data_IF_312980836631
#
_entry.id   IF_312980836631
#
_cell.length_a   1.000
_cell.length_b   1.000
_cell.length_c   1.000
_cell.angle_alpha   90.00
_cell.angle_beta   90.00
_cell.angle_gamma   90.00
#
_symmetry.space_group_name_H-M   'P 1'
#
loop_
_entity.id
_entity.type
_entity.pdbx_description
1 polymer ?
#
# COMPACT_ATOMS: atom_id res chain seq x y z
N UNK A 1 67.78 -55.54 46.19
CA UNK A 1 67.44 -53.85 45.59
C UNK A 1 66.84 -53.98 43.78
N UNK A 2 66.96 -55.13 43.29
CA UNK A 2 66.17 -54.91 41.83
C UNK A 2 64.76 -55.27 41.70
N UNK A 3 63.99 -55.09 42.74
CA UNK A 3 62.35 -55.87 42.94
C UNK A 3 61.73 -54.50 43.05
N UNK A 4 61.76 -53.53 44.17
CA UNK A 4 61.24 -52.33 44.27
C UNK A 4 61.20 -51.43 43.00
N UNK A 5 62.22 -51.71 42.23
CA UNK A 5 62.32 -50.45 41.33
C UNK A 5 61.04 -51.50 40.14
N UNK A 6 60.69 -52.43 39.66
CA UNK A 6 59.83 -53.08 38.99
C UNK A 6 58.60 -52.82 39.14
N UNK A 7 58.46 -52.62 40.71
CA UNK A 7 56.56 -52.17 41.27
C UNK A 7 56.54 -50.71 40.77
N UNK A 8 57.74 -49.93 40.97
CA UNK A 8 57.41 -48.65 41.17
C UNK A 8 56.99 -48.05 39.74
N UNK A 9 57.69 -48.81 38.69
CA UNK A 9 57.44 -49.08 37.25
C UNK A 9 56.02 -48.69 36.95
N UNK A 10 55.36 -49.87 37.52
CA UNK A 10 54.24 -50.10 36.88
C UNK A 10 53.39 -49.56 37.45
N UNK A 11 52.96 -49.10 38.92
CA UNK A 11 52.16 -48.38 39.44
C UNK A 11 52.37 -46.86 38.66
N UNK A 12 53.53 -46.70 38.28
CA UNK A 12 53.39 -44.60 37.88
C UNK A 12 53.51 -44.75 36.48
N UNK A 13 53.34 -45.86 35.37
CA UNK A 13 52.78 -46.52 34.22
C UNK A 13 51.08 -46.54 33.60
N UNK A 14 50.50 -47.12 34.97
CA UNK A 14 49.84 -47.47 35.40
C UNK A 14 48.27 -46.28 35.45
N UNK A 15 49.03 -44.95 36.33
CA UNK A 15 48.53 -43.78 36.56
C UNK A 15 48.52 -42.86 35.19
N UNK A 16 49.65 -42.86 34.49
CA UNK A 16 49.70 -42.38 33.35
C UNK A 16 49.07 -42.29 32.37
N UNK A 17 48.52 -43.64 32.14
CA UNK A 17 47.69 -44.22 31.11
C UNK A 17 46.65 -43.94 31.32
N UNK A 18 45.89 -44.54 33.22
CA UNK A 18 44.21 -44.17 33.04
C UNK A 18 44.49 -42.66 32.82
N UNK A 19 45.19 -41.35 33.54
CA UNK A 19 45.16 -39.87 33.29
C UNK A 19 45.03 -39.77 31.62
N UNK A 20 46.13 -40.25 30.69
CA UNK A 20 45.65 -40.08 29.35
C UNK A 20 44.35 -40.47 28.53
N UNK A 21 43.70 -41.78 29.23
CA UNK A 21 42.52 -42.45 28.84
C UNK A 21 41.19 -41.61 29.32
N UNK A 22 41.61 -40.48 30.81
CA UNK A 22 40.28 -39.97 30.89
C UNK A 22 40.58 -38.60 29.88
N UNK A 23 41.81 -38.01 29.72
CA UNK A 23 41.82 -36.79 28.83
C UNK A 23 41.04 -36.85 27.42
N UNK A 24 41.53 -38.60 26.92
CA UNK A 24 41.42 -38.31 25.50
C UNK A 24 39.95 -38.96 25.64
N UNK A 25 39.10 -39.29 26.60
CA UNK A 25 37.47 -39.65 26.75
C UNK A 25 36.32 -38.04 26.81
N UNK A 26 37.34 -37.35 28.03
CA UNK A 26 37.18 -35.60 28.02
C UNK A 26 36.87 -35.29 26.57
N UNK A 27 37.84 -34.89 26.08
CA UNK A 27 38.24 -34.90 24.30
C UNK A 27 36.86 -34.85 23.76
N UNK A 28 36.60 -36.53 23.51
CA UNK A 28 35.94 -37.17 22.51
C UNK A 28 34.47 -36.65 22.90
N UNK A 29 34.46 -36.31 24.20
CA UNK A 29 32.61 -35.93 24.67
C UNK A 29 32.61 -34.41 24.04
N UNK A 30 33.43 -33.71 24.52
CA UNK A 30 33.48 -32.53 23.71
C UNK A 30 33.37 -32.67 22.37
N UNK A 31 34.18 -32.97 21.74
CA UNK A 31 33.86 -33.34 20.11
C UNK A 31 32.45 -33.69 20.02
N UNK A 32 32.30 -34.45 20.43
CA UNK A 32 30.67 -35.38 19.97
C UNK A 32 29.26 -33.75 20.34
N UNK A 33 29.77 -33.40 21.40
CA UNK A 33 28.95 -32.24 21.64
C UNK A 33 29.11 -31.11 20.80
N UNK A 34 30.60 -30.97 20.07
CA UNK A 34 30.32 -29.61 19.28
C UNK A 34 29.81 -30.26 18.18
N UNK A 35 29.69 -31.37 17.86
CA UNK A 35 29.25 -31.84 16.45
C UNK A 35 27.41 -31.43 16.43
N UNK A 36 27.27 -31.71 17.61
CA UNK A 36 25.93 -31.90 18.26
C UNK A 36 25.10 -30.84 17.94
N UNK A 37 25.83 -29.79 18.37
CA UNK A 37 25.04 -28.22 18.30
C UNK A 37 25.82 -27.69 17.33
N UNK A 38 26.65 -28.42 15.66
CA UNK A 38 27.18 -27.80 14.86
C UNK A 38 25.26 -28.20 13.64
N UNK A 39 25.46 -29.79 14.53
CA UNK A 39 24.23 -29.89 13.31
C UNK A 39 22.78 -29.22 13.47
N UNK A 40 22.51 -29.05 14.88
CA UNK A 40 21.38 -28.28 15.72
C UNK A 40 21.34 -26.83 14.69
N UNK A 41 22.54 -26.33 15.15
CA UNK A 41 22.94 -25.39 14.12
C UNK A 41 22.66 -24.93 12.86
N UNK A 42 23.32 -26.00 11.95
CA UNK A 42 23.05 -25.95 10.74
C UNK A 42 21.82 -26.20 10.31
N UNK A 43 20.85 -26.86 10.89
CA UNK A 43 19.60 -27.39 10.25
C UNK A 43 18.57 -26.27 10.75
N UNK A 44 18.83 -25.02 12.00
CA UNK A 44 18.00 -23.79 12.28
C UNK A 44 18.56 -22.77 11.26
N UNK A 45 19.81 -22.97 10.48
CA UNK A 45 20.26 -22.12 9.58
C UNK A 45 19.22 -22.39 8.37
N UNK A 46 19.37 -23.83 7.98
CA UNK A 46 18.53 -24.05 6.92
C UNK A 46 17.19 -23.58 6.77
N UNK A 47 16.44 -23.98 7.83
CA UNK A 47 14.76 -23.79 8.11
C UNK A 47 14.88 -21.70 7.71
N UNK A 48 15.89 -21.05 8.68
CA UNK A 48 16.06 -19.88 8.52
C UNK A 48 15.98 -19.40 6.79
N UNK A 49 17.03 -20.05 6.54
CA UNK A 49 17.38 -19.39 5.23
C UNK A 49 15.99 -19.49 3.81
N UNK A 50 15.57 -20.57 4.62
CA UNK A 50 14.39 -21.30 3.30
C UNK A 50 13.18 -20.13 3.70
N UNK A 51 12.71 -19.77 4.93
CA UNK A 51 11.61 -19.07 5.63
C UNK A 51 12.53 -17.47 5.00
N UNK A 52 13.18 -17.05 5.18
CA UNK A 52 13.91 -16.44 4.21
C UNK A 52 13.60 -15.90 2.92
N UNK A 53 13.70 -16.99 2.15
CA UNK A 53 13.56 -17.06 0.69
C UNK A 53 12.04 -17.12 0.53
N UNK A 54 11.24 -17.40 1.11
CA UNK A 54 10.04 -17.97 1.17
C UNK A 54 9.39 -16.30 1.36
N UNK A 55 9.41 -15.54 2.40
CA UNK A 55 9.28 -14.21 2.57
C UNK A 55 9.71 -13.25 1.59
N UNK A 56 10.90 -13.25 0.73
CA UNK A 56 11.01 -12.57 -0.45
C UNK A 56 10.76 -12.52 -1.58
N UNK A 57 9.83 -14.12 -2.27
CA UNK A 57 9.15 -14.39 -2.89
C UNK A 57 7.84 -13.91 -2.55
N UNK A 58 6.62 -14.16 -1.63
CA UNK A 58 5.69 -13.57 -1.08
C UNK A 58 5.72 -11.98 -1.55
N UNK A 59 6.76 -11.21 -1.12
CA UNK A 59 7.03 -10.09 -1.04
C UNK A 59 7.13 -9.53 -2.51
N UNK A 60 7.75 -10.31 -3.13
CA UNK A 60 7.90 -9.90 -4.88
C UNK A 60 6.61 -10.10 -5.33
N UNK A 61 5.62 -11.33 -4.94
CA UNK A 61 4.59 -11.55 -5.54
C UNK A 61 3.74 -10.45 -5.40
N UNK A 62 3.52 -9.78 -4.25
CA UNK A 62 2.15 -8.64 -3.46
C UNK A 62 3.13 -7.83 -4.66
N UNK A 63 4.03 -7.07 -4.63
CA UNK A 63 4.76 -6.14 -5.32
C UNK A 63 4.14 -6.47 -6.91
N UNK A 64 4.45 -7.23 -7.49
CA UNK A 64 3.94 -8.12 -8.69
C UNK A 64 2.17 -7.73 -9.07
N UNK A 65 1.49 -8.33 -8.08
CA UNK A 65 0.50 -8.20 -8.07
C UNK A 65 -0.13 -6.66 -8.37
N UNK A 66 0.66 -5.91 -7.01
CA UNK A 66 0.57 -4.71 -6.72
C UNK A 66 0.61 -3.56 -8.07
N UNK A 67 1.63 -3.85 -8.86
CA UNK A 67 1.72 -3.20 -10.68
C UNK A 67 1.40 -3.49 -11.27
N UNK A 68 0.85 -4.77 -11.41
CA UNK A 68 -0.16 -5.25 -12.25
C UNK A 68 -1.49 -4.53 -12.11
N UNK A 69 -2.34 -4.58 -11.02
CA UNK A 69 -3.34 -3.97 -10.54
C UNK A 69 -3.29 -2.40 -11.14
N UNK A 70 -2.10 -1.37 -10.69
CA UNK A 70 -2.06 -0.39 -11.26
C UNK A 70 -1.91 0.00 -12.44
N UNK A 71 -1.53 -1.18 -13.44
CA UNK A 71 -1.41 -0.66 -14.96
C UNK A 71 -2.73 -1.23 -15.26
N UNK A 72 -3.49 -1.97 -14.78
CA UNK A 72 -4.70 -2.20 -15.29
C UNK A 72 -5.12 -1.25 -15.48
N UNK A 73 -5.44 -0.58 -13.76
CA UNK A 73 -6.16 0.76 -13.83
C UNK A 73 -5.89 1.88 -14.43
N UNK A 74 -4.46 2.12 -14.45
CA UNK A 74 -4.07 2.65 -15.69
C UNK A 74 -4.59 2.44 -17.51
N UNK A 75 -4.80 1.49 -17.94
CA UNK A 75 -5.35 1.21 -18.67
C UNK A 75 -6.82 1.15 -18.99
N UNK A 76 -7.77 1.33 -17.98
CA UNK A 76 -8.77 1.09 -17.69
C UNK A 76 -9.31 2.95 -18.11
N UNK A 77 -8.36 3.75 -17.17
CA UNK A 77 -8.31 4.96 -17.32
C UNK A 77 -7.91 5.96 -18.72
N UNK A 78 -7.14 4.90 -19.18
CA UNK A 78 -6.47 5.31 -20.80
C UNK A 78 -7.90 5.06 -21.60
N UNK A 79 -8.10 3.66 -21.55
CA UNK A 79 -9.21 3.20 -22.36
C UNK A 79 -10.86 4.60 -22.72
N UNK A 80 -10.75 4.70 -20.88
CA UNK A 80 -12.40 5.78 -20.52
C UNK A 80 -11.55 7.35 -20.98
N UNK A 81 -10.91 7.71 -20.81
CA UNK A 81 -10.23 8.81 -21.78
C UNK A 81 -10.36 8.60 -22.94
N UNK A 82 -9.84 7.79 -23.79
CA UNK A 82 -10.21 7.28 -25.23
C UNK A 82 -12.07 7.30 -25.40
N UNK A 83 -12.40 6.70 -24.82
CA UNK A 83 -13.83 6.43 -24.96
C UNK A 83 -14.66 8.03 -25.23
N UNK A 84 -14.27 8.81 -24.22
CA UNK A 84 -14.88 10.12 -23.96
C UNK A 84 -13.94 10.65 -24.64
N UNK A 85 -12.59 10.57 -25.38
CA UNK A 85 -12.43 11.56 -26.34
C UNK A 85 -13.62 11.39 -27.59
N UNK A 86 -13.45 10.09 -28.08
CA UNK A 86 -14.35 9.54 -29.10
C UNK A 86 -15.56 10.03 -29.17
N UNK A 87 -16.06 10.09 -27.90
CA UNK A 87 -18.11 10.89 -27.55
C UNK A 87 -17.54 12.28 -27.63
N UNK A 88 -16.78 13.01 -26.92
CA UNK A 88 -16.46 14.32 -26.83
C UNK A 88 -16.25 15.00 -28.48
N UNK A 89 -15.36 13.83 -29.31
CA UNK A 89 -15.55 14.27 -30.91
C UNK A 89 -16.73 15.14 -31.54
N UNK A 90 -17.91 14.17 -31.18
CA UNK A 90 -19.21 14.47 -31.77
C UNK A 90 -19.74 15.27 -30.80
N UNK A 91 -19.52 15.77 -29.65
CA UNK A 91 -20.54 16.52 -28.66
C UNK A 91 -19.40 17.97 -28.46
N UNK A 92 -19.54 18.91 -28.79
CA UNK A 92 -19.68 20.22 -28.78
C UNK A 92 -20.77 21.41 -28.33
N UNK A 93 -21.62 20.23 -27.45
CA UNK A 93 -22.66 21.22 -27.34
C UNK A 93 -23.76 20.36 -26.53
N UNK A 94 -23.56 19.45 -25.79
CA UNK A 94 -25.11 19.13 -24.74
C UNK A 94 -24.44 18.15 -23.98
N UNK A 95 -24.38 18.44 -22.40
CA UNK A 95 -23.92 17.56 -21.14
C UNK A 95 -23.71 18.18 -20.13
N UNK A 96 -23.26 17.72 -19.48
CA UNK A 96 -22.92 18.14 -17.78
C UNK A 96 -21.18 18.36 -17.59
N UNK A 97 -20.96 19.66 -16.71
CA UNK A 97 -19.37 20.10 -17.16
C UNK A 97 -18.92 20.12 -15.59
N UNK A 98 -17.66 20.08 -15.20
CA UNK A 98 -16.36 20.06 -14.54
C UNK A 98 -15.90 21.86 -13.95
N UNK A 99 -16.46 22.34 -12.87
CA UNK A 99 -15.27 24.08 -13.37
C UNK A 99 -15.07 24.07 -12.20
N UNK A 100 -13.63 24.99 -12.11
CA UNK A 100 -13.62 26.04 -11.10
C UNK A 100 -12.92 25.24 -9.81
N UNK A 101 -12.43 23.61 -10.18
CA UNK A 101 -12.18 23.19 -8.51
C UNK A 101 -11.19 23.73 -8.14
N UNK A 102 -11.35 24.12 -6.71
CA UNK A 102 -10.12 24.53 -5.76
C UNK A 102 -10.30 23.98 -4.43
N UNK A 103 -8.91 23.79 -3.89
CA UNK A 103 -8.84 23.65 -2.65
C UNK A 103 -8.42 24.61 -1.42
N UNK A 104 -8.57 24.86 -0.10
CA UNK A 104 -8.15 25.90 0.87
C UNK A 104 -8.21 24.93 1.82
N UNK A 105 -6.82 25.43 3.37
CA UNK A 105 -6.81 24.92 4.28
C UNK A 105 -7.67 25.44 5.12
N UNK A 106 -8.22 24.49 5.61
CA UNK A 106 -9.17 24.50 6.72
C UNK A 106 -9.39 24.45 8.10
N UNK A 107 -9.78 24.52 9.08
CA UNK A 107 -9.48 24.76 10.85
C UNK A 107 -8.61 23.55 11.09
N UNK A 108 -7.86 23.20 11.07
CA UNK A 108 -6.74 22.16 11.45
C UNK A 108 -5.43 21.54 10.58
N UNK A 109 -4.85 20.62 11.05
CA UNK A 109 -3.83 19.87 10.32
C UNK A 109 -4.80 18.80 9.43
N UNK A 110 -4.15 18.64 8.37
CA UNK A 110 -4.70 17.80 7.37
C UNK A 110 -6.41 18.21 7.05
N UNK A 111 -6.64 18.82 6.97
CA UNK A 111 -8.01 19.53 7.20
C UNK A 111 -8.07 20.46 5.31
N UNK A 112 -9.08 20.09 4.80
CA UNK A 112 -9.38 21.07 3.40
C UNK A 112 -10.71 21.23 3.50
N UNK A 113 -11.02 22.32 2.31
CA UNK A 113 -12.43 22.88 2.16
C UNK A 113 -12.10 22.77 0.78
N UNK A 114 -13.14 21.95 0.05
CA UNK A 114 -12.98 22.08 -1.52
C UNK A 114 -14.12 22.92 -2.23
N UNK A 115 -13.98 23.26 -3.09
CA UNK A 115 -15.19 24.00 -4.12
C UNK A 115 -14.61 23.62 -5.64
N UNK A 116 -15.81 23.56 -5.96
CA UNK A 116 -16.53 23.07 -7.49
C UNK A 116 -17.36 23.79 -8.24
N UNK A 117 -17.88 23.97 -9.09
CA UNK A 117 -18.84 24.19 -9.58
C UNK A 117 -19.39 22.93 -10.97
N UNK A 118 -20.68 22.73 -10.84
CA UNK A 118 -21.17 21.66 -11.77
C UNK A 118 -22.01 22.38 -12.04
N UNK A 119 -21.98 22.47 -13.81
CA UNK A 119 -22.80 23.37 -15.13
C UNK A 119 -23.32 22.32 -15.88
N UNK A 120 -24.50 22.69 -16.30
CA UNK A 120 -25.16 21.78 -17.65
C UNK A 120 -25.60 23.00 -18.29
N UNK A 121 -25.08 22.07 -19.73
CA UNK A 121 -25.17 23.26 -21.03
C UNK A 121 -26.05 22.92 -22.10
N UNK A 122 -27.19 22.37 -21.32
CA UNK A 122 -28.96 21.97 -22.04
C UNK A 122 -30.13 22.92 -21.96
N UNK A 123 -30.53 22.96 -23.13
CA UNK A 123 -31.91 23.46 -23.40
C UNK A 123 -33.04 22.89 -22.76
N UNK A 124 -32.93 22.22 -22.79
CA UNK A 124 -34.57 21.37 -22.25
C UNK A 124 -34.49 21.07 -20.94
N UNK A 125 -35.68 21.94 -20.53
CA UNK A 125 -36.19 22.30 -19.20
C UNK A 125 -36.39 21.17 -18.24
N UNK A 126 -35.95 20.13 -18.09
CA UNK A 126 -35.72 18.78 -17.71
C UNK A 126 -34.60 19.00 -16.21
N UNK A 127 -35.49 19.24 -15.33
CA UNK A 127 -34.64 18.84 -14.05
C UNK A 127 -33.52 18.00 -13.72
N UNK A 128 -32.21 18.03 -14.51
CA UNK A 128 -31.33 16.51 -14.13
C UNK A 128 -31.27 17.02 -13.01
N UNK A 129 -31.16 15.55 -11.67
CA UNK A 129 -30.31 15.72 -10.84
C UNK A 129 -29.46 14.66 -11.28
N UNK A 130 -28.25 14.38 -10.26
CA UNK A 130 -27.30 13.57 -10.02
C UNK A 130 -26.52 13.40 -8.51
N UNK A 131 -25.40 12.77 -8.79
CA UNK A 131 -24.80 12.33 -7.71
C UNK A 131 -23.01 12.66 -8.01
N UNK A 132 -22.33 13.21 -6.90
CA UNK A 132 -20.79 13.63 -7.12
C UNK A 132 -20.29 13.06 -6.33
N UNK A 133 -19.18 12.28 -6.84
CA UNK A 133 -18.09 11.61 -6.22
C UNK A 133 -16.86 12.37 -6.20
N UNK A 134 -16.13 12.09 -4.75
CA UNK A 134 -14.81 13.16 -4.80
C UNK A 134 -13.94 11.73 -4.02
N UNK A 135 -12.61 12.21 -4.67
CA UNK A 135 -11.59 10.86 -3.96
C UNK A 135 -10.19 11.46 -3.91
N UNK A 136 -9.13 11.37 -3.49
CA UNK A 136 -8.07 12.02 -3.49
C UNK A 136 -6.85 10.61 -3.91
N UNK A 137 -5.90 10.63 -4.95
CA UNK A 137 -4.95 9.95 -5.27
C UNK A 137 -3.65 10.31 -4.76
N UNK A 138 -2.98 9.56 -4.18
CA UNK A 138 -2.27 10.10 -2.96
C UNK A 138 -0.82 8.76 -3.12
N UNK A 139 -0.01 9.56 -1.88
CA UNK A 139 0.92 8.10 -1.47
C UNK A 139 0.76 7.96 -0.09
N UNK A 140 0.57 6.89 0.57
CA UNK A 140 0.54 6.77 2.46
C UNK A 140 2.16 6.34 2.55
N UNK A 141 2.71 6.58 3.40
CA UNK A 141 4.29 5.91 3.64
C UNK A 141 4.67 5.88 2.40
N UNK A 142 4.33 5.99 1.02
CA UNK A 142 5.60 5.54 0.09
C UNK A 142 5.19 4.67 -1.06
N UNK A 143 3.29 4.52 -0.22
CA UNK A 143 2.89 3.13 -1.27
C UNK A 143 1.58 3.69 -1.80
N UNK A 144 1.02 4.04 -2.93
CA UNK A 144 0.19 4.69 -3.77
C UNK A 144 -1.03 4.16 -2.85
N UNK A 145 -1.75 4.85 -2.94
CA UNK A 145 -3.44 5.01 -1.83
C UNK A 145 -4.61 5.96 -2.72
N UNK A 146 -5.30 5.00 -2.90
CA UNK A 146 -6.99 5.92 -2.94
C UNK A 146 -7.72 6.47 -2.08
N UNK A 147 -8.09 7.36 -1.95
CA UNK A 147 -8.81 8.05 -0.57
C UNK A 147 -10.44 8.42 -1.08
N UNK A 148 -11.22 7.73 -0.92
CA UNK A 148 -12.87 8.58 -1.46
C UNK A 148 -13.23 8.75 -0.05
N UNK A 149 -14.48 9.95 -0.48
CA UNK A 149 -14.73 10.80 0.16
C UNK A 149 -15.12 10.04 1.90
N UNK A 150 -15.68 9.23 1.90
CA UNK A 150 -16.34 8.38 3.01
C UNK A 150 -14.69 8.60 4.10
N UNK A 151 -13.91 8.52 3.34
CA UNK A 151 -12.64 8.21 4.21
C UNK A 151 -12.04 8.91 4.98
N UNK A 152 -12.68 10.77 4.25
CA UNK A 152 -12.03 11.87 4.20
C UNK A 152 -13.19 12.65 4.67
N UNK A 153 -14.39 12.16 5.36
CA UNK A 153 -15.70 12.64 5.95
C UNK A 153 -15.41 12.18 7.39
N UNK A 154 -16.07 12.90 8.50
CA UNK A 154 -16.88 12.40 9.74
C UNK A 154 -18.09 11.78 9.18
N UNK A 155 -18.85 12.46 8.59
CA UNK A 155 -20.16 11.48 8.28
C UNK A 155 -20.33 10.50 7.20
N UNK A 156 -18.92 9.73 6.77
CA UNK A 156 -18.95 9.23 6.03
C UNK A 156 -19.68 9.23 4.81
N UNK A 157 -19.67 10.52 4.29
CA UNK A 157 -20.14 10.89 3.00
C UNK A 157 -19.80 9.80 1.76
N UNK A 158 -20.79 9.56 1.29
CA UNK A 158 -20.48 8.32 -0.03
C UNK A 158 -20.53 8.92 -1.10
N UNK A 159 -21.35 9.74 -1.50
CA UNK A 159 -21.53 11.09 -2.43
C UNK A 159 -22.35 12.25 -1.97
N UNK A 160 -22.37 12.90 -2.91
CA UNK A 160 -22.93 14.06 -3.13
C UNK A 160 -23.95 14.40 -3.92
N UNK A 161 -25.12 14.91 -3.46
CA UNK A 161 -26.02 15.38 -4.47
C UNK A 161 -26.28 16.76 -5.05
N UNK A 162 -26.56 16.70 -6.07
CA UNK A 162 -26.53 17.68 -7.09
C UNK A 162 -27.90 17.62 -8.10
N UNK A 163 -28.00 18.91 -8.01
CA UNK A 163 -29.22 19.63 -9.11
C UNK A 163 -28.42 20.42 -9.88
N UNK A 164 -29.06 20.47 -11.45
CA UNK A 164 -28.39 20.44 -12.34
C UNK A 164 -29.46 21.47 -12.80
N UNK A 165 -29.81 22.77 -12.35
CA UNK A 165 -30.59 23.70 -12.53
C UNK A 165 -29.97 25.29 -13.19
N UNK A 166 -29.22 25.11 -13.96
CA UNK A 166 -28.02 26.07 -14.33
C UNK A 166 -26.70 25.76 -13.89
N UNK A 167 -26.45 26.02 -12.53
CA UNK A 167 -24.95 25.98 -12.04
C UNK A 167 -25.32 25.38 -10.46
N UNK A 168 -24.47 24.58 -10.41
CA UNK A 168 -24.15 24.21 -8.76
C UNK A 168 -22.97 24.68 -7.53
N UNK A 169 -22.89 25.46 -6.78
CA UNK A 169 -21.73 24.93 -6.19
C UNK A 169 -21.38 24.11 -4.83
N UNK A 170 -20.48 23.59 -5.02
CA UNK A 170 -20.66 22.51 -4.17
C UNK A 170 -19.07 22.45 -3.70
N UNK A 171 -19.52 22.93 -2.11
CA UNK A 171 -18.42 22.81 -1.27
C UNK A 171 -18.09 22.10 -0.30
N UNK A 172 -17.21 21.63 0.59
CA UNK A 172 -17.40 20.71 1.68
C UNK A 172 -15.70 20.63 2.32
N UNK A 173 -15.92 19.56 3.13
CA UNK A 173 -14.79 19.82 4.23
C UNK A 173 -14.30 18.23 4.17
N UNK A 174 -12.86 18.16 3.62
CA UNK A 174 -12.39 16.67 4.05
C UNK A 174 -10.72 16.82 4.70
N UNK A 175 -10.67 15.70 5.93
CA UNK A 175 -9.60 15.58 6.27
C UNK A 175 -9.02 14.57 6.00
N UNK A 176 -7.83 14.83 5.51
CA UNK A 176 -7.00 13.50 5.48
C UNK A 176 -6.28 13.13 6.61
N UNK A 177 -6.31 11.80 6.28
CA UNK A 177 -5.46 11.19 7.55
C UNK A 177 -3.89 11.36 7.23
N UNK A 178 -3.19 10.94 8.48
CA UNK A 178 -1.77 11.19 8.86
C UNK A 178 -0.96 10.33 7.67
N UNK A 179 0.64 11.23 7.53
CA UNK A 179 1.64 10.50 6.35
C UNK A 179 1.13 10.20 5.36
N UNK A 180 -0.11 10.86 4.72
CA UNK A 180 -0.60 10.77 3.80
C UNK A 180 -0.40 11.82 2.60
N UNK A 181 0.18 11.70 1.40
CA UNK A 181 0.72 12.94 0.46
C UNK A 181 -0.19 13.28 -0.42
N UNK A 182 -0.80 14.45 -0.84
CA UNK A 182 -1.91 13.72 -1.62
C UNK A 182 -1.18 14.37 -3.38
N UNK A 183 -1.52 13.83 -4.43
CA UNK A 183 -1.15 14.12 -5.41
C UNK A 183 -2.33 15.01 -6.45
N UNK A 184 -3.25 14.25 -6.45
CA UNK A 184 -4.41 14.73 -7.44
C UNK A 184 -6.05 14.25 -6.68
N UNK A 185 -7.13 15.27 -7.05
CA UNK A 185 -8.38 14.96 -6.50
C UNK A 185 -8.87 14.75 -8.33
N UNK A 186 -9.84 13.44 -7.65
CA UNK A 186 -10.88 12.94 -8.61
C UNK A 186 -12.00 13.11 -8.40
N UNK A 187 -12.70 14.33 -9.56
CA UNK A 187 -14.13 14.23 -8.99
C UNK A 187 -15.00 13.71 -10.20
N UNK A 188 -16.04 13.29 -10.02
CA UNK A 188 -16.87 12.30 -10.66
C UNK A 188 -18.23 13.02 -10.62
N UNK A 189 -18.87 12.78 -11.46
CA UNK A 189 -20.01 13.24 -11.48
C UNK A 189 -21.39 12.80 -12.35
N UNK A 190 -22.32 12.01 -11.76
CA UNK A 190 -22.94 11.30 -12.42
C UNK A 190 -24.69 11.58 -12.57
N UNK A 191 -24.78 11.74 -13.72
CA UNK A 191 -26.79 12.70 -13.97
C UNK A 191 -27.16 11.27 -13.79
N UNK A 192 -28.68 11.65 -12.73
CA UNK A 192 -29.41 10.30 -12.39
C UNK A 192 -30.49 9.78 -14.35
N UNK A 193 -30.47 11.07 -15.27
CA UNK A 193 -31.22 10.32 -16.11
C UNK A 193 -29.81 9.94 -17.24
N UNK A 194 -30.20 8.80 -17.32
CA UNK A 194 -29.42 7.69 -18.31
C UNK A 194 -28.70 8.38 -19.68
N UNK A 195 -29.58 9.39 -20.21
CA UNK A 195 -29.54 9.58 -21.97
C UNK A 195 -27.83 10.75 -21.82
N UNK A 196 -27.44 11.67 -19.90
CA UNK A 196 -26.77 12.23 -20.13
C UNK A 196 -25.43 11.50 -19.75
N UNK A 197 -23.79 11.97 -20.38
CA UNK A 197 -22.96 11.09 -20.00
C UNK A 197 -22.74 11.10 -18.67
N UNK A 198 -21.86 10.65 -18.05
CA UNK A 198 -21.54 10.52 -16.79
C UNK A 198 -19.79 11.22 -17.18
N UNK A 199 -19.41 12.18 -16.38
CA UNK A 199 -18.27 13.11 -16.18
C UNK A 199 -17.21 12.82 -14.90
N UNK A 200 -15.94 13.09 -15.49
CA UNK A 200 -14.92 12.39 -14.52
C UNK A 200 -14.18 12.89 -15.08
N UNK A 201 -13.16 14.08 -13.71
CA UNK A 201 -11.89 14.97 -14.25
C UNK A 201 -11.20 14.79 -12.94
N UNK A 202 -9.95 15.13 -13.31
CA UNK A 202 -8.77 15.04 -12.67
C UNK A 202 -8.13 16.37 -12.48
N UNK A 203 -7.77 17.06 -11.20
CA UNK A 203 -7.45 18.16 -10.09
C UNK A 203 -6.31 17.74 -10.19
N UNK A 204 -4.83 18.41 -10.55
CA UNK A 204 -3.87 18.96 -9.18
C UNK A 204 -3.98 19.21 -8.07
N UNK A 205 -3.35 18.56 -7.17
CA UNK A 205 -3.30 18.48 -5.58
C UNK A 205 -2.93 20.25 -5.47
N UNK A 206 -3.96 21.11 -5.69
CA UNK A 206 -2.98 22.80 -5.38
C UNK A 206 -3.86 23.68 -4.63
N UNK A 207 -3.10 23.75 -3.23
CA UNK A 207 -3.77 24.57 -2.06
C UNK A 207 -3.86 25.75 -2.09
N UNK A 208 -5.13 26.61 -2.48
CA UNK A 208 -4.95 28.19 -2.20
C UNK A 208 -4.32 28.68 -0.60
N UNK A 209 -3.48 29.29 -0.76
CA UNK A 209 -3.49 29.99 0.62
C UNK A 209 -4.21 31.11 1.41
#
# INVERSE_FOLDING_TARGET
>A
MALVGYYASRYQAGLGSQELQSVVRLQQERINELERIRLESAEKLAVLERSSQIDQEAVRKVRDELKNYQQERLQLDEELTFLRSMVSTKDDREGVQIHRFSLKKGDGEGVFQYRFTVTQSMNNGDTASGWAFLAVDGLKEGEPMWLPLREMTKEKTERIKVRFNQFQDIEGIIQLPENFKPLKVIVEVKPSNKNLPEVKQRFDWVVKG
#
